data_IF_873764796520
#
_entry.id   IF_873764796520
#
_cell.length_a   1.000
_cell.length_b   1.000
_cell.length_c   1.000
_cell.angle_alpha   90.00
_cell.angle_beta   90.00
_cell.angle_gamma   90.00
#
_symmetry.space_group_name_H-M   'P 1'
#
loop_
_entity.id
_entity.type
_entity.pdbx_description
1 polymer ?
#
# COMPACT_ATOMS: atom_id res chain seq x y z
N UNK A 1 -33.84 -21.06 -30.29
CA UNK A 1 -34.04 -22.05 -29.96
C UNK A 1 -35.17 -22.16 -29.09
N UNK A 2 -36.26 -22.72 -28.92
CA UNK A 2 -37.19 -22.88 -28.35
C UNK A 2 -37.35 -24.51 -27.64
N UNK A 3 -36.88 -24.69 -26.24
CA UNK A 3 -37.22 -26.46 -25.95
C UNK A 3 -38.65 -26.01 -25.25
N UNK A 4 -39.46 -26.45 -25.49
CA UNK A 4 -40.74 -27.20 -24.50
C UNK A 4 -40.60 -28.07 -23.72
N UNK A 5 -41.08 -28.03 -22.59
CA UNK A 5 -41.17 -28.75 -21.61
C UNK A 5 -42.93 -29.33 -21.47
N UNK A 6 -42.84 -30.81 -21.85
CA UNK A 6 -44.22 -31.39 -21.33
C UNK A 6 -43.83 -32.08 -19.71
N UNK A 7 -45.62 -31.62 -19.49
CA UNK A 7 -45.33 -32.38 -18.44
C UNK A 7 -46.48 -33.67 -18.38
N UNK A 8 -45.98 -34.53 -17.13
CA UNK A 8 -46.37 -35.90 -17.12
C UNK A 8 -46.86 -35.71 -15.72
N UNK A 9 -48.37 -35.76 -15.23
CA UNK A 9 -49.08 -36.26 -14.35
C UNK A 9 -49.21 -37.32 -14.00
N UNK A 10 -48.38 -38.28 -13.08
CA UNK A 10 -49.32 -39.65 -12.36
C UNK A 10 -49.38 -39.44 -11.12
N UNK A 11 -50.43 -40.42 -9.95
CA UNK A 11 -50.51 -39.91 -8.76
C UNK A 11 -50.09 -40.71 -7.13
N UNK A 12 -50.12 -40.08 -6.28
CA UNK A 12 -50.15 -40.97 -4.82
C UNK A 12 -49.70 -41.63 -4.42
N UNK A 13 -48.30 -41.71 -3.61
CA UNK A 13 -48.05 -42.92 -2.80
C UNK A 13 -47.44 -42.08 -1.31
N UNK A 14 -48.19 -42.20 0.15
CA UNK A 14 -47.74 -41.69 1.62
C UNK A 14 -47.01 -42.33 2.07
N UNK A 15 -46.48 -41.67 2.70
CA UNK A 15 -45.38 -41.74 4.07
C UNK A 15 -44.05 -41.80 3.92
N UNK A 16 -43.29 -40.72 4.32
CA UNK A 16 -42.60 -40.64 5.94
C UNK A 16 -41.39 -39.31 5.63
N UNK A 17 -42.14 -38.77 6.99
CA UNK A 17 -40.80 -37.89 7.20
C UNK A 17 -39.78 -37.97 7.44
N UNK A 18 -38.77 -37.27 6.66
CA UNK A 18 -37.18 -37.21 7.13
C UNK A 18 -36.96 -35.39 6.48
N UNK A 19 -37.11 -34.38 8.11
CA UNK A 19 -36.42 -33.61 8.43
C UNK A 19 -35.30 -33.57 7.84
N UNK A 20 -34.60 -33.40 6.63
CA UNK A 20 -33.27 -33.09 6.21
C UNK A 20 -32.92 -31.78 6.34
N UNK A 21 -32.35 -31.26 7.12
CA UNK A 21 -32.15 -29.90 7.16
C UNK A 21 -30.42 -29.53 6.10
N UNK A 22 -31.28 -28.99 5.04
CA UNK A 22 -30.25 -28.63 4.47
C UNK A 22 -29.34 -27.30 4.86
N UNK A 23 -28.04 -27.76 5.94
CA UNK A 23 -27.33 -26.98 6.27
C UNK A 23 -26.24 -25.94 5.28
N UNK A 24 -26.99 -24.53 4.86
CA UNK A 24 -26.62 -23.86 3.83
C UNK A 24 -25.03 -23.51 4.33
N UNK A 25 -23.67 -24.32 4.31
CA UNK A 25 -22.82 -23.60 4.87
C UNK A 25 -22.26 -22.68 3.91
N UNK A 26 -22.31 -21.67 4.33
CA UNK A 26 -22.07 -20.48 3.86
C UNK A 26 -20.34 -20.24 4.01
N UNK A 27 -19.81 -20.80 2.51
CA UNK A 27 -18.41 -20.26 2.52
C UNK A 27 -18.19 -19.25 2.53
N UNK A 28 -17.94 -18.55 3.72
CA UNK A 28 -17.58 -17.16 3.89
C UNK A 28 -15.62 -17.15 3.18
N UNK A 29 -16.12 -17.00 1.77
CA UNK A 29 -14.91 -16.65 1.51
C UNK A 29 -14.00 -15.26 1.59
N UNK A 30 -13.28 -15.62 2.79
CA UNK A 30 -12.51 -15.03 3.75
C UNK A 30 -11.17 -14.46 2.92
N UNK A 31 -11.16 -13.26 2.35
CA UNK A 31 -10.52 -12.29 1.30
C UNK A 31 -8.80 -12.66 2.24
N UNK A 32 -8.03 -14.43 1.47
CA UNK A 32 -7.12 -14.00 1.99
C UNK A 32 -6.34 -13.58 1.61
N UNK A 33 -5.32 -12.71 2.78
CA UNK A 33 -3.86 -12.00 2.07
C UNK A 33 -2.58 -12.84 1.81
N UNK A 34 -2.22 -12.50 0.17
CA UNK A 34 -1.19 -13.72 -0.38
C UNK A 34 -0.22 -14.30 0.82
N UNK A 35 0.32 -15.03 1.11
CA UNK A 35 1.31 -15.51 1.52
C UNK A 35 2.84 -14.83 1.07
N UNK A 36 3.56 -14.57 2.10
CA UNK A 36 4.96 -13.63 2.08
C UNK A 36 5.88 -15.15 0.82
N UNK A 37 6.24 -14.75 -0.24
CA UNK A 37 6.75 -15.79 -0.44
C UNK A 37 8.32 -15.67 -0.45
N UNK A 38 9.21 -16.86 -0.44
CA UNK A 38 10.81 -16.85 0.24
C UNK A 38 11.09 -15.46 -0.65
N UNK A 39 12.33 -14.87 0.18
CA UNK A 39 13.62 -14.27 -0.93
C UNK A 39 14.08 -15.07 -2.41
N UNK A 40 14.28 -14.51 -3.41
CA UNK A 40 14.73 -14.94 -4.46
C UNK A 40 16.05 -14.25 -4.60
N UNK A 41 17.58 -15.15 -4.98
CA UNK A 41 18.26 -14.55 -5.61
C UNK A 41 19.71 -14.95 -4.55
N UNK A 42 20.69 -14.57 -4.57
CA UNK A 42 21.84 -15.27 -3.83
C UNK A 42 22.33 -14.48 -2.49
N UNK A 43 22.68 -15.01 -1.38
CA UNK A 43 22.24 -14.53 -0.37
C UNK A 43 23.68 -13.64 -0.50
N UNK A 44 23.50 -12.45 0.80
CA UNK A 44 24.30 -11.36 0.34
C UNK A 44 24.24 -10.63 1.73
N UNK A 45 25.71 -9.48 1.88
CA UNK A 45 26.04 -8.93 3.33
C UNK A 45 25.90 -7.21 2.84
N UNK A 46 25.05 -7.43 1.33
CA UNK A 46 25.09 -5.68 0.65
C UNK A 46 24.18 -4.62 2.21
N UNK A 47 24.93 -3.83 2.07
CA UNK A 47 24.45 -2.68 3.33
C UNK A 47 23.00 -2.15 2.26
N UNK A 48 22.00 -1.82 3.26
CA UNK A 48 20.69 -0.86 2.43
C UNK A 48 21.13 0.19 2.09
N UNK A 49 20.79 0.51 0.92
CA UNK A 49 21.15 2.05 -0.15
C UNK A 49 21.17 2.78 0.80
N UNK A 50 21.21 4.10 0.78
CA UNK A 50 20.83 5.35 1.87
C UNK A 50 19.59 5.42 1.03
N UNK A 51 18.21 6.10 1.84
CA UNK A 51 17.25 6.60 1.25
C UNK A 51 16.66 7.75 2.01
N UNK A 52 16.47 8.64 1.22
CA UNK A 52 15.98 10.09 2.02
C UNK A 52 15.38 10.75 0.63
N UNK A 53 14.71 12.15 1.48
CA UNK A 53 14.41 13.16 0.37
C UNK A 53 15.44 13.73 -0.24
N UNK A 54 15.02 14.23 -1.84
CA UNK A 54 15.61 15.19 -2.70
C UNK A 54 16.86 16.43 -1.46
N UNK A 55 17.95 16.62 -2.05
CA UNK A 55 18.74 17.42 -1.29
C UNK A 55 18.40 18.95 -1.27
N UNK A 56 17.68 19.01 -2.84
CA UNK A 56 16.70 20.47 -2.80
C UNK A 56 15.25 20.36 -2.57
N UNK A 57 14.90 21.11 -1.81
CA UNK A 57 13.45 20.56 -2.06
C UNK A 57 12.66 20.98 -3.21
N UNK A 58 11.75 19.85 -3.09
CA UNK A 58 11.03 19.85 -4.25
C UNK A 58 9.35 20.16 -4.33
N UNK A 59 8.80 20.42 -4.88
CA UNK A 59 6.99 20.48 -5.54
C UNK A 59 6.97 19.13 -6.86
N UNK A 60 6.39 18.29 -6.54
CA UNK A 60 5.51 17.02 -7.09
C UNK A 60 4.30 17.34 -7.57
N UNK A 61 3.83 17.72 -8.84
CA UNK A 61 1.98 17.30 -9.30
C UNK A 61 1.91 16.27 -9.72
N UNK A 62 0.85 15.58 -9.41
CA UNK A 62 0.59 14.43 -9.75
C UNK A 62 -1.33 13.89 -9.70
N UNK A 63 -1.58 13.32 -10.30
CA UNK A 63 -2.35 12.74 -10.69
C UNK A 63 -3.11 11.31 -9.96
N UNK A 64 -3.81 11.37 -9.36
CA UNK A 64 -4.46 10.16 -8.19
C UNK A 64 -5.79 9.43 -8.49
N UNK A 65 -5.73 8.29 -8.34
CA UNK A 65 -6.90 7.35 -8.03
C UNK A 65 -6.88 6.60 -7.05
N UNK A 66 -7.90 6.43 -6.48
CA UNK A 66 -8.07 5.56 -5.27
C UNK A 66 -9.58 4.63 -5.72
N UNK A 67 -9.77 3.22 -4.66
CA UNK A 67 -10.55 2.55 -4.93
C UNK A 67 -10.59 1.52 -3.46
N UNK A 68 -11.46 1.37 -2.69
CA UNK A 68 -11.58 0.24 -2.09
C UNK A 68 -13.10 -0.65 -2.34
N UNK A 69 -13.81 -1.22 -1.16
CA UNK A 69 -15.09 -1.63 -1.72
C UNK A 69 -16.21 -1.07 -1.55
N UNK A 70 -15.91 0.25 -0.96
CA UNK A 70 -17.29 0.54 -0.87
C UNK A 70 -17.62 2.79 -1.35
N UNK A 71 -16.04 3.10 -1.95
CA UNK A 71 -15.65 3.83 -2.31
C UNK A 71 -14.73 4.26 -3.28
N UNK A 72 -14.80 4.96 -4.88
CA UNK A 72 -13.90 5.22 -5.28
C UNK A 72 -13.65 7.21 -5.94
N UNK A 73 -12.47 7.28 -5.73
CA UNK A 73 -12.39 8.76 -6.02
C UNK A 73 -11.25 8.99 -6.85
N UNK A 74 -11.12 9.94 -7.26
CA UNK A 74 -9.59 10.61 -8.39
C UNK A 74 -9.79 11.62 -8.01
N UNK A 75 -8.65 12.46 -8.65
CA UNK A 75 -7.79 13.96 -8.68
C UNK A 75 -6.89 14.21 -8.92
N UNK A 76 -6.70 15.22 -8.64
CA UNK A 76 -5.32 16.36 -8.77
C UNK A 76 -4.80 15.98 -7.14
N UNK A 77 -2.84 16.32 -7.51
CA UNK A 77 -2.86 17.04 -5.80
C UNK A 77 -1.42 17.65 -6.04
N UNK A 78 -0.77 17.99 -4.92
CA UNK A 78 0.51 18.33 -4.76
C UNK A 78 1.51 17.25 -3.89
N UNK A 79 2.85 17.30 -3.90
CA UNK A 79 3.63 17.18 -2.94
C UNK A 79 4.60 18.13 -2.76
N UNK A 80 4.52 18.84 -1.64
CA UNK A 80 5.88 19.42 -1.41
C UNK A 80 6.94 18.38 -0.16
N UNK A 81 8.20 18.39 -0.61
CA UNK A 81 9.30 17.29 -0.23
C UNK A 81 10.41 18.23 0.44
N UNK A 82 10.50 18.64 1.47
CA UNK A 82 11.37 19.21 1.96
C UNK A 82 13.03 18.34 3.38
N UNK A 83 14.57 18.61 3.13
CA UNK A 83 15.26 18.08 4.01
C UNK A 83 14.93 18.52 5.69
N UNK A 84 15.36 17.67 6.37
CA UNK A 84 15.18 15.92 6.74
C UNK A 84 14.37 15.30 6.49
N UNK A 85 12.97 15.66 6.85
CA UNK A 85 11.69 14.70 6.84
C UNK A 85 10.31 15.51 6.63
N UNK A 86 10.25 16.53 6.48
CA UNK A 86 9.21 17.37 6.19
C UNK A 86 8.25 17.07 4.62
N UNK A 87 6.74 16.66 4.73
CA UNK A 87 6.18 16.01 3.30
C UNK A 87 5.10 17.03 3.51
N UNK A 88 4.75 17.45 2.67
CA UNK A 88 2.96 17.79 2.42
C UNK A 88 2.51 17.09 1.41
N UNK A 89 1.51 16.65 1.38
CA UNK A 89 0.05 16.07 0.35
C UNK A 89 -0.68 17.05 0.21
N UNK A 90 -1.48 17.86 -0.91
CA UNK A 90 -2.56 18.13 -0.54
C UNK A 90 -3.53 17.39 -1.88
N UNK A 91 -4.39 16.91 -1.49
CA UNK A 91 -5.25 16.83 -2.65
C UNK A 91 -6.71 17.08 -2.83
N UNK A 92 -7.08 16.68 -4.02
CA UNK A 92 -7.91 17.76 -4.86
C UNK A 92 -9.04 16.72 -5.66
N UNK A 93 -9.81 16.88 -5.52
CA UNK A 93 -11.03 16.24 -6.08
C UNK A 93 -11.25 16.78 -7.23
N UNK A 94 -11.15 15.81 -8.14
CA UNK A 94 -12.19 16.24 -9.63
C UNK A 94 -13.25 17.05 -9.97
N UNK A 95 -13.94 16.59 -8.91
CA UNK A 95 -15.97 16.81 -8.91
C UNK A 95 -15.42 18.43 -8.45
N UNK A 96 -15.15 19.03 -8.48
CA UNK A 96 -14.59 20.66 -7.70
C UNK A 96 -15.00 19.74 -6.12
N UNK A 97 -15.29 19.15 -5.33
CA UNK A 97 -15.17 19.22 -4.01
C UNK A 97 -14.46 19.60 -3.34
N UNK A 98 -14.34 19.93 -2.28
CA UNK A 98 -12.53 19.94 -1.60
C UNK A 98 -12.11 19.07 -1.08
N UNK A 99 -10.56 19.66 -1.49
CA UNK A 99 -9.55 18.21 -0.96
C UNK A 99 -9.50 18.77 0.40
N UNK A 100 -8.46 17.66 0.57
CA UNK A 100 -8.08 17.80 2.19
C UNK A 100 -6.20 17.48 1.69
N UNK A 101 -5.44 17.79 2.95
CA UNK A 101 -3.88 17.32 2.86
C UNK A 101 -3.74 16.34 4.06
N UNK A 102 -2.23 16.38 4.19
CA UNK A 102 -1.65 15.76 5.09
C UNK A 102 -0.20 16.05 5.45
N UNK A 103 0.16 16.25 6.53
CA UNK A 103 1.59 16.57 6.55
C UNK A 103 2.89 15.28 7.52
N UNK A 104 3.64 15.64 6.67
CA UNK A 104 4.19 14.55 7.59
C UNK A 104 5.18 15.28 8.27
N UNK A 105 6.05 15.29 9.47
CA UNK A 105 6.96 15.78 10.04
C UNK A 105 7.87 14.68 11.08
N UNK A 106 8.84 13.93 10.75
CA UNK A 106 9.29 12.79 10.86
C UNK A 106 8.22 11.34 10.87
N UNK A 107 7.99 11.15 11.96
CA UNK A 107 7.34 9.54 12.11
C UNK A 107 6.02 10.21 12.51
N UNK A 108 5.69 11.52 12.38
CA UNK A 108 3.85 12.23 12.75
C UNK A 108 3.89 12.70 11.62
N UNK A 109 2.35 11.69 11.13
CA UNK A 109 1.55 12.36 10.46
C UNK A 109 -0.04 13.19 10.96
N UNK A 110 0.30 14.59 10.34
CA UNK A 110 -1.07 15.39 10.85
C UNK A 110 -2.18 15.37 9.55
N UNK A 111 -3.38 14.96 9.63
CA UNK A 111 -4.33 14.91 8.88
C UNK A 111 -5.78 15.64 9.21
N UNK A 112 -5.41 17.31 9.42
CA UNK A 112 -6.56 17.85 9.43
C UNK A 112 -7.71 18.05 8.84
N UNK A 113 -8.65 17.89 9.50
CA UNK A 113 -10.63 18.13 8.88
C UNK A 113 -11.17 16.71 8.50
N UNK A 114 -11.09 16.87 6.96
CA UNK A 114 -11.76 15.41 6.20
C UNK A 114 -11.43 13.93 6.47
N UNK A 115 -12.01 13.30 6.98
CA UNK A 115 -11.68 12.00 7.31
C UNK A 115 -11.28 10.95 5.44
N UNK A 116 -12.11 11.79 4.07
CA UNK A 116 -11.41 11.64 3.22
C UNK A 116 -9.78 10.89 3.17
N UNK A 117 -9.36 11.95 3.37
CA UNK A 117 -7.49 11.85 2.76
C UNK A 117 -7.03 11.08 3.86
N UNK A 118 -7.35 10.84 5.01
CA UNK A 118 -7.37 9.43 6.06
C UNK A 118 -7.28 8.29 5.90
N UNK A 119 -8.37 8.11 5.07
CA UNK A 119 -8.62 6.92 4.17
C UNK A 119 -7.83 6.87 2.89
N UNK A 120 -7.41 7.63 2.31
CA UNK A 120 -6.36 7.47 0.89
C UNK A 120 -5.11 7.14 1.40
N UNK A 121 -4.20 7.74 2.38
CA UNK A 121 -3.24 7.55 2.87
C UNK A 121 -2.48 6.09 3.58
N UNK A 122 -1.76 5.71 2.76
CA UNK A 122 -0.97 4.31 3.50
C UNK A 122 -0.47 5.04 5.05
N UNK A 123 -0.37 4.07 5.81
CA UNK A 123 0.53 4.20 7.36
C UNK A 123 1.73 4.96 7.40
N UNK A 124 2.44 5.91 8.06
CA UNK A 124 3.66 6.15 8.02
C UNK A 124 4.63 5.68 7.48
N UNK A 125 5.39 5.02 7.86
CA UNK A 125 6.51 3.92 6.91
C UNK A 125 6.31 3.77 5.49
N UNK A 126 5.28 3.41 4.62
CA UNK A 126 5.07 3.67 3.94
C UNK A 126 4.55 4.91 2.76
N UNK A 127 4.17 5.20 3.25
CA UNK A 127 3.67 6.74 2.78
C UNK A 127 5.35 7.53 2.75
N UNK A 128 6.20 7.21 3.35
CA UNK A 128 7.77 7.66 3.44
C UNK A 128 8.36 6.86 2.24
N UNK A 129 8.05 5.77 2.56
CA UNK A 129 8.84 4.66 1.40
C UNK A 129 8.33 5.15 -0.24
N UNK A 130 6.81 5.62 -0.16
CA UNK A 130 6.25 6.47 -1.71
C UNK A 130 7.45 7.64 -2.04
N UNK A 131 7.91 8.11 -1.00
CA UNK A 131 8.70 9.73 -1.35
C UNK A 131 10.04 9.22 -1.46
N UNK A 132 10.40 7.91 -1.40
CA UNK A 132 11.64 7.48 -1.53
C UNK A 132 12.53 7.58 -0.07
N UNK A 133 11.97 7.76 1.10
CA UNK A 133 12.85 7.93 2.21
C UNK A 133 12.12 6.72 2.87
N UNK A 134 12.99 5.63 3.54
CA UNK A 134 13.07 4.64 4.40
C UNK A 134 12.73 5.06 6.09
N UNK A 135 11.90 4.99 6.75
CA UNK A 135 11.30 5.12 7.96
C UNK A 135 10.81 4.46 8.86
N UNK A 136 11.41 3.08 8.80
CA UNK A 136 11.13 2.12 9.12
C UNK A 136 11.13 1.44 10.86
N UNK A 137 10.84 0.95 11.78
CA UNK A 137 11.17 0.84 13.09
C UNK A 137 12.71 0.27 12.99
N UNK A 138 13.11 0.23 13.71
CA UNK A 138 14.59 -0.64 14.34
C UNK A 138 14.08 -2.07 14.25
N UNK A 139 14.55 -2.85 13.55
CA UNK A 139 14.50 -4.48 13.66
C UNK A 139 15.69 -5.11 13.51
N UNK A 140 15.90 -6.51 14.52
CA UNK A 140 16.70 -6.89 14.67
C UNK A 140 17.66 -7.98 13.81
N UNK A 141 16.29 -8.61 12.59
CA UNK A 141 16.89 -9.74 12.37
C UNK A 141 17.03 -9.01 11.09
N UNK A 142 17.99 -9.61 10.01
CA UNK A 142 17.89 -9.03 8.67
C UNK A 142 18.20 -9.74 7.62
N UNK A 143 17.62 -10.36 6.48
CA UNK A 143 17.76 -10.88 5.41
C UNK A 143 17.93 -10.82 4.16
N UNK A 144 19.11 -10.30 3.24
CA UNK A 144 19.41 -9.71 2.60
C UNK A 144 19.62 -10.79 0.94
N UNK A 145 19.52 -10.42 -0.03
CA UNK A 145 19.57 -11.37 -1.48
C UNK A 145 19.24 -10.72 -2.62
N UNK A 146 20.46 -11.14 -3.52
CA UNK A 146 20.98 -10.03 -4.89
C UNK A 146 19.93 -10.90 -6.05
N UNK A 147 19.57 -10.64 -6.50
CA UNK A 147 18.89 -11.16 -7.75
C UNK A 147 19.09 -10.67 -8.74
N UNK A 148 19.75 -10.43 -10.06
CA UNK A 148 20.44 -9.83 -11.06
C UNK A 148 21.15 -8.07 -10.49
N UNK A 149 19.87 -6.70 -10.51
CA UNK A 149 20.09 -5.93 -10.50
C UNK A 149 19.18 -5.64 -9.21
N UNK A 150 18.41 -5.97 -8.41
CA UNK A 150 17.28 -6.46 -7.81
C UNK A 150 18.04 -6.43 -6.20
N UNK A 151 18.09 -5.59 -5.23
CA UNK A 151 18.39 -6.15 -3.57
C UNK A 151 17.31 -6.15 -2.97
N UNK A 152 17.03 -7.53 -2.48
CA UNK A 152 15.70 -7.61 -1.85
C UNK A 152 15.85 -7.75 -0.46
N UNK A 153 15.47 -7.69 0.78
CA UNK A 153 15.58 -7.42 2.38
C UNK A 153 14.63 -7.85 3.00
N UNK A 154 14.32 -8.46 3.64
CA UNK A 154 13.72 -8.96 5.09
C UNK A 154 13.83 -8.32 6.30
N UNK A 155 13.58 -7.72 6.83
CA UNK A 155 13.91 -6.93 8.00
C UNK A 155 12.46 -7.72 9.23
N UNK A 156 13.32 -8.21 10.27
CA UNK A 156 12.20 -8.93 10.94
C UNK A 156 12.03 -10.28 10.89
N UNK A 157 11.84 -11.23 11.75
CA UNK A 157 11.55 -12.42 11.39
C UNK A 157 10.24 -12.94 10.81
N UNK A 158 10.89 -13.75 9.37
CA UNK A 158 9.61 -13.88 8.56
C UNK A 158 9.63 -15.38 8.69
N UNK A 159 10.40 -15.85 8.98
CA UNK A 159 10.52 -17.54 9.21
C UNK A 159 10.77 -17.82 10.84
N UNK A 160 9.81 -18.63 11.43
CA UNK A 160 10.13 -19.47 12.86
C UNK A 160 9.33 -18.88 13.74
N UNK A 161 8.76 -19.97 14.64
CA UNK A 161 7.83 -19.94 15.52
C UNK A 161 8.26 -18.83 16.62
N UNK A 162 9.03 -18.13 16.30
CA UNK A 162 9.65 -16.71 17.49
C UNK A 162 9.63 -15.59 17.02
N UNK A 163 8.52 -14.95 15.81
CA UNK A 163 8.33 -14.01 15.06
C UNK A 163 8.11 -12.83 16.50
N UNK A 164 8.30 -12.75 17.44
CA UNK A 164 8.63 -12.50 18.71
C UNK A 164 9.36 -11.05 19.12
N UNK A 165 9.49 -10.39 17.65
CA UNK A 165 9.63 -8.97 17.52
C UNK A 165 8.33 -8.65 18.23
N UNK A 166 8.37 -7.48 19.24
CA UNK A 166 7.49 -7.21 20.09
C UNK A 166 5.98 -7.03 19.03
N UNK A 167 5.56 -7.17 18.12
CA UNK A 167 4.65 -6.83 17.14
C UNK A 167 4.06 -8.03 16.52
N UNK A 168 4.80 -8.80 15.99
CA UNK A 168 5.27 -9.72 14.91
C UNK A 168 4.94 -9.52 13.47
N UNK A 169 5.44 -8.50 13.68
CA UNK A 169 5.43 -7.48 12.16
C UNK A 169 6.68 -7.77 11.43
N UNK A 170 7.07 -7.78 10.11
CA UNK A 170 8.23 -7.93 9.23
C UNK A 170 7.86 -6.99 8.00
N UNK A 171 9.29 -6.57 7.48
CA UNK A 171 9.08 -5.72 6.22
C UNK A 171 9.90 -6.40 5.30
N UNK A 172 9.57 -6.26 4.41
CA UNK A 172 9.85 -6.62 3.11
C UNK A 172 10.85 -5.63 2.19
N UNK A 173 11.61 -5.24 1.84
CA UNK A 173 12.46 -3.80 0.92
C UNK A 173 12.53 -4.68 -0.44
N UNK A 174 12.93 -3.97 -1.53
CA UNK A 174 13.45 -4.37 -2.75
C UNK A 174 13.55 -2.79 -3.26
N UNK A 175 15.16 -2.93 -3.96
CA UNK A 175 15.57 -1.85 -4.26
C UNK A 175 16.00 -2.51 -6.01
N UNK A 176 15.81 -1.49 -6.82
CA UNK A 176 16.60 -1.23 -7.85
C UNK A 176 17.71 -0.93 -8.04
N UNK A 177 19.12 -1.08 -8.03
CA UNK A 177 20.14 -0.67 -7.85
C UNK A 177 20.28 0.55 -6.52
N UNK A 178 20.11 1.81 -6.41
CA UNK A 178 20.01 2.34 -5.09
C UNK A 178 18.59 2.47 -4.98
N UNK A 179 17.69 2.57 -5.85
CA UNK A 179 16.05 2.93 -5.78
C UNK A 179 15.40 1.94 -4.77
N UNK A 180 14.71 2.32 -4.03
CA UNK A 180 13.90 1.67 -3.28
C UNK A 180 12.68 1.64 -4.34
N UNK A 181 12.52 0.46 -4.78
CA UNK A 181 11.55 -0.21 -5.93
C UNK A 181 10.13 0.06 -5.05
N UNK A 182 9.92 -1.09 -3.47
CA UNK A 182 8.98 -1.71 -2.96
C UNK A 182 9.36 -1.86 -1.64
N UNK A 183 8.12 -1.26 -0.84
CA UNK A 183 8.41 -2.05 0.92
C UNK A 183 6.71 -2.64 0.54
N UNK A 184 7.02 -3.85 1.86
CA UNK A 184 5.92 -4.73 2.52
C UNK A 184 6.00 -4.52 3.49
N UNK A 185 4.89 -5.03 4.08
CA UNK A 185 4.23 -5.13 5.95
C UNK A 185 3.74 -6.10 5.99
N UNK A 186 4.68 -7.14 6.61
CA UNK A 186 4.23 -8.83 6.74
C UNK A 186 4.09 -8.82 8.21
N UNK A 187 2.97 -9.44 7.89
CA UNK A 187 2.12 -10.10 9.39
C UNK A 187 1.54 -11.49 9.53
N UNK A 188 2.09 -12.45 10.29
CA UNK A 188 2.01 -13.65 10.40
C UNK A 188 2.54 -14.49 9.31
N UNK A 189 3.44 -14.26 8.11
CA UNK A 189 3.61 -14.40 7.02
C UNK A 189 2.99 -14.27 6.11
N UNK A 190 1.95 -12.92 6.20
CA UNK A 190 1.11 -12.89 5.20
C UNK A 190 1.62 -10.84 4.45
N UNK A 191 1.77 -11.31 2.86
CA UNK A 191 1.19 -9.83 3.32
C UNK A 191 0.24 -9.29 2.98
N UNK A 192 0.24 -7.81 4.19
CA UNK A 192 -0.97 -7.42 4.77
C UNK A 192 -1.13 -6.03 4.13
N UNK A 193 -0.38 -5.11 3.19
CA UNK A 193 0.01 -4.08 2.80
C UNK A 193 1.24 -3.94 2.01
N UNK A 194 1.15 -3.42 0.80
CA UNK A 194 2.74 -2.89 0.08
C UNK A 194 2.34 -1.62 -0.56
N UNK A 195 3.66 -0.87 -0.56
CA UNK A 195 3.34 0.16 -1.64
C UNK A 195 4.48 -0.29 -3.24
N UNK A 196 4.48 0.88 -3.91
CA UNK A 196 5.80 0.28 -5.08
C UNK A 196 5.55 2.08 -5.68
N UNK A 197 7.14 1.86 -5.93
CA UNK A 197 7.33 2.73 -6.89
C UNK A 197 8.31 2.93 -8.22
N UNK A 198 8.00 3.15 -9.26
CA UNK A 198 8.79 2.85 -10.81
C UNK A 198 8.50 4.06 -11.54
N UNK A 199 9.57 4.11 -12.26
CA UNK A 199 9.53 5.12 -13.85
C UNK A 199 8.80 4.33 -14.58
N UNK A 200 7.49 5.62 -15.41
CA UNK A 200 7.09 4.93 -16.24
C UNK A 200 7.34 5.44 -17.58
N UNK A 201 7.09 5.20 -18.50
CA UNK A 201 7.98 5.52 -20.32
C UNK A 201 8.35 7.08 -20.12
N UNK A 202 7.37 7.68 -19.99
CA UNK A 202 7.91 9.44 -19.17
C UNK A 202 8.97 9.83 -18.88
N UNK A 203 9.38 8.77 -17.83
CA UNK A 203 10.49 8.93 -16.91
C UNK A 203 9.74 9.87 -15.75
N UNK A 204 8.64 9.32 -15.01
CA UNK A 204 7.76 10.19 -14.53
C UNK A 204 7.61 8.70 -13.60
N UNK A 205 7.63 9.18 -11.89
CA UNK A 205 7.03 8.53 -11.15
C UNK A 205 5.89 8.07 -10.98
N UNK A 206 5.74 6.57 -10.78
CA UNK A 206 4.43 6.23 -10.68
C UNK A 206 4.42 5.62 -9.79
N UNK A 207 3.42 5.17 -8.45
CA UNK A 207 3.42 4.90 -7.51
C UNK A 207 2.27 4.22 -6.67
N UNK A 208 1.97 3.17 -6.24
CA UNK A 208 0.95 2.43 -6.41
C UNK A 208 0.78 1.44 -4.55
N UNK A 209 -0.25 2.17 -4.03
CA UNK A 209 -0.16 1.59 -2.57
C UNK A 209 -1.37 0.58 -2.55
N UNK A 210 -1.15 -0.61 -2.05
CA UNK A 210 -2.54 -1.78 -1.80
C UNK A 210 -2.23 -1.96 0.12
N UNK A 211 -3.83 -2.27 0.54
CA UNK A 211 -4.14 -2.63 1.25
C UNK A 211 -4.89 -4.11 1.12
N UNK A 212 -4.19 -5.33 1.12
CA UNK A 212 -4.90 -6.49 0.71
C UNK A 212 -6.03 -6.65 1.64
N UNK A 213 -6.24 -7.00 2.61
CA UNK A 213 -7.32 -6.85 3.61
C UNK A 213 -8.42 -6.20 3.45
N UNK A 214 -7.87 -4.98 2.82
CA UNK A 214 -9.09 -3.59 3.20
C UNK A 214 -9.62 -3.50 1.61
N UNK A 215 -8.72 -3.99 0.78
CA UNK A 215 -8.68 -4.09 -0.86
C UNK A 215 -8.82 -2.54 -1.09
N UNK A 216 -8.48 -1.88 -0.42
CA UNK A 216 -7.53 -0.50 -0.92
C UNK A 216 -6.76 -0.51 -1.58
N UNK A 217 -6.60 0.44 -2.51
CA UNK A 217 -5.81 0.76 -3.75
C UNK A 217 -6.04 2.42 -4.17
N UNK A 218 -4.62 2.77 -3.90
CA UNK A 218 -4.26 4.08 -4.27
C UNK A 218 -2.80 4.25 -5.47
N UNK A 219 -3.22 4.86 -6.39
CA UNK A 219 -2.55 4.51 -7.14
C UNK A 219 -1.99 6.30 -7.76
N UNK A 220 -0.50 6.70 -8.09
CA UNK A 220 -0.47 7.97 -8.03
C UNK A 220 0.48 8.24 -9.11
N UNK A 221 -0.04 9.11 -10.03
CA UNK A 221 1.33 8.99 -11.42
C UNK A 221 1.49 10.71 -11.50
N UNK A 222 2.67 10.70 -10.90
CA UNK A 222 3.24 12.28 -10.58
C UNK A 222 3.45 12.53 -12.48
N UNK A 223 3.10 14.06 -12.82
CA UNK A 223 2.90 14.60 -13.81
C UNK A 223 3.63 15.74 -14.17
N UNK A 224 4.54 16.19 -13.12
CA UNK A 224 6.01 16.89 -13.15
C UNK A 224 6.24 17.16 -11.41
N UNK A 225 7.66 17.80 -11.54
CA UNK A 225 8.91 17.94 -10.50
C UNK A 225 9.01 18.87 -10.71
N UNK A 226 9.47 19.85 -9.84
CA UNK A 226 10.30 21.26 -9.98
C UNK A 226 11.11 21.39 -8.29
N UNK A 227 12.27 21.58 -8.49
CA UNK A 227 13.09 21.83 -7.54
C UNK A 227 12.50 23.40 -7.18
N UNK A 228 12.62 23.74 -6.11
CA UNK A 228 12.36 25.40 -5.30
C UNK A 228 13.50 25.46 -4.23
N UNK A 229 13.58 26.39 -4.15
CA UNK A 229 14.88 27.13 -3.22
C UNK A 229 14.44 26.96 -1.71
N UNK A 230 12.92 26.80 -1.01
CA UNK A 230 12.62 26.75 -0.23
C UNK A 230 10.69 26.16 0.04
N UNK A 231 10.62 26.19 0.82
CA UNK A 231 9.03 26.14 1.23
C UNK A 231 8.73 27.36 2.63
N UNK A 232 7.82 27.98 2.74
CA UNK A 232 7.81 28.98 3.70
C UNK A 232 7.41 27.55 5.12
N UNK A 233 7.75 28.29 6.06
CA UNK A 233 7.57 27.55 7.33
C UNK A 233 6.06 27.09 7.69
N UNK A 234 5.31 28.14 7.31
CA UNK A 234 3.66 28.11 7.75
C UNK A 234 3.41 26.38 6.98
N UNK A 235 3.73 26.66 5.64
CA UNK A 235 2.82 25.00 5.10
C UNK A 235 3.35 23.98 6.10
N UNK A 236 3.89 23.65 7.15
CA UNK A 236 3.92 22.66 7.53
C UNK A 236 3.57 22.77 8.96
N UNK A 237 2.63 24.05 9.46
CA UNK A 237 1.42 24.08 10.65
C UNK A 237 0.48 23.45 10.71
N UNK A 238 0.02 23.27 11.36
CA UNK A 238 -1.46 22.57 11.72
C UNK A 238 -2.19 24.32 11.61
N UNK A 239 -3.32 24.19 10.69
CA UNK A 239 -4.05 25.69 10.84
C UNK A 239 -4.60 25.52 12.03
#
# INVERSE_FOLDING_TARGET
MRCVVSSVFGPLGWRRRMRQGVGVACLTMAACAPLARPLVGLPTRALLPPTGLPAQPQLLRFTWTYKDETFEANGDGAVRMQRPDRARLDFFLRNGMAGGYAILLGDTLLVPGIDLVRRLLPPTPLLWASLGRLALPPTRDTVARIDVDTLRVDLGALQGQDASGADGRAWRLAFSGTTLARAERIEGGKVIEWMSRRRGADGQWQLQYVHERGKRRLAIAVTDTTSVEGFDDAIWRRP
#
